data_IF_957224189589
#
_entry.id   IF_957224189589
#
_cell.length_a   1.000
_cell.length_b   1.000
_cell.length_c   1.000
_cell.angle_alpha   90.00
_cell.angle_beta   90.00
_cell.angle_gamma   90.00
#
_symmetry.space_group_name_H-M   'P 1'
#
loop_
_entity.id
_entity.type
_entity.pdbx_description
1 polymer ?
#
# COMPACT_ATOMS: atom_id res chain seq x y z
N UNK A 1 -2.11 2.26 1.28
CA UNK A 1 -3.75 2.76 0.97
C UNK A 1 -4.42 1.96 2.03
N UNK A 2 -5.53 2.24 1.98
CA UNK A 2 -6.81 1.69 2.82
C UNK A 2 -7.99 1.74 2.14
N UNK A 3 -8.78 0.70 1.91
CA UNK A 3 -9.70 1.13 1.14
C UNK A 3 -11.00 -0.14 1.79
N UNK A 4 -12.44 0.17 1.49
CA UNK A 4 -13.71 -0.33 2.45
C UNK A 4 -14.09 -2.15 1.67
N UNK A 5 -13.36 -1.69 0.44
CA UNK A 5 -13.97 -3.48 -0.49
C UNK A 5 -12.78 -4.22 -1.20
N UNK A 6 -12.76 -5.65 -1.33
CA UNK A 6 -11.82 -6.10 -2.12
C UNK A 6 -11.28 -5.66 -3.38
N UNK A 7 -12.39 -5.61 -4.29
CA UNK A 7 -12.25 -4.92 -5.77
C UNK A 7 -11.27 -3.45 -5.51
N UNK A 8 -11.51 -2.60 -5.26
CA UNK A 8 -11.20 -1.17 -5.14
C UNK A 8 -9.55 -2.12 -4.67
N UNK A 9 -9.38 -2.46 -3.07
CA UNK A 9 -8.04 -2.78 -3.37
C UNK A 9 -7.22 -3.49 -4.04
N UNK A 10 -7.64 -4.73 -4.84
CA UNK A 10 -7.29 -5.16 -6.02
C UNK A 10 -7.06 -4.62 -7.08
N UNK A 11 -7.94 -3.65 -7.28
CA UNK A 11 -7.45 -2.60 -8.35
C UNK A 11 -6.35 -1.66 -8.23
N UNK A 12 -5.94 -1.10 -7.14
CA UNK A 12 -4.88 -0.27 -6.34
C UNK A 12 -4.00 -1.59 -6.94
N UNK A 13 -3.44 -2.28 -6.14
CA UNK A 13 -2.57 -3.86 -6.20
C UNK A 13 -2.46 -3.77 -7.24
N UNK A 14 -3.18 -3.89 -8.41
CA UNK A 14 -3.02 -3.86 -10.39
C UNK A 14 -2.13 -2.66 -10.88
N UNK A 15 -2.49 -1.37 -9.96
CA UNK A 15 -1.93 0.00 -10.21
C UNK A 15 -0.15 -0.04 -10.05
N UNK A 16 -0.38 -0.56 -8.74
CA UNK A 16 1.26 -0.67 -7.71
C UNK A 16 2.26 -1.88 -9.07
N UNK A 17 1.79 -2.97 -9.55
CA UNK A 17 2.44 -3.73 -10.01
C UNK A 17 2.16 -3.59 -11.47
N UNK A 18 1.30 -2.49 -12.37
CA UNK A 18 2.24 -2.11 -13.65
C UNK A 18 3.45 -0.72 -13.27
N UNK A 19 3.50 -0.41 -12.05
CA UNK A 19 4.74 0.18 -11.93
C UNK A 19 6.05 -0.42 -11.18
N UNK A 20 5.68 -2.10 -11.47
CA UNK A 20 6.84 -3.00 -11.44
C UNK A 20 7.35 -3.16 -9.87
N UNK A 21 6.35 -2.78 -8.72
CA UNK A 21 6.12 -2.96 -7.81
C UNK A 21 5.28 -3.81 -7.14
N UNK A 22 6.02 -4.57 -6.08
CA UNK A 22 4.71 -6.22 -5.48
C UNK A 22 3.87 -5.41 -4.15
N UNK A 23 2.84 -5.12 -4.43
CA UNK A 23 1.94 -4.85 -3.12
C UNK A 23 1.03 -5.90 -2.19
N UNK A 24 1.15 -6.06 -1.09
CA UNK A 24 0.19 -7.19 -0.46
C UNK A 24 -1.24 -6.54 0.51
N UNK A 25 -2.05 -7.14 -0.43
CA UNK A 25 -3.41 -6.85 0.41
C UNK A 25 -3.42 -7.74 2.17
N UNK A 26 -3.85 -6.93 3.33
CA UNK A 26 -4.04 -7.48 4.55
C UNK A 26 -5.25 -7.14 4.39
N UNK A 27 -6.44 -8.01 5.33
CA UNK A 27 -7.37 -7.54 5.30
C UNK A 27 -7.35 -7.41 7.34
N UNK A 28 -8.26 -6.24 7.46
CA UNK A 28 -8.10 -5.90 9.30
C UNK A 28 -9.67 -5.24 9.45
N UNK A 29 -10.10 -6.10 10.67
CA UNK A 29 -11.42 -5.17 10.96
C UNK A 29 -10.62 -3.82 11.64
N UNK A 30 -11.84 -2.42 11.65
CA UNK A 30 -11.51 -1.33 11.98
C UNK A 30 -12.60 -0.41 12.57
N UNK A 31 -12.90 -0.67 14.03
CA UNK A 31 -14.24 0.15 14.48
C UNK A 31 -15.47 -0.87 13.49
N UNK A 32 -15.26 -2.40 13.51
CA UNK A 32 -16.60 -2.78 13.02
C UNK A 32 -16.55 -2.85 11.51
N UNK A 33 -15.61 -2.34 10.49
CA UNK A 33 -15.78 -2.93 9.25
C UNK A 33 -14.48 -3.61 8.86
N UNK A 34 -14.45 -4.31 7.81
CA UNK A 34 -13.53 -4.65 6.54
C UNK A 34 -12.99 -3.27 6.39
N UNK A 35 -11.63 -3.97 6.47
CA UNK A 35 -10.95 -2.82 5.69
C UNK A 35 -9.50 -3.47 5.27
N UNK A 36 -9.22 -3.29 3.91
CA UNK A 36 -8.12 -3.91 2.86
C UNK A 36 -7.17 -2.89 2.67
N UNK A 37 -6.13 -3.12 3.19
CA UNK A 37 -4.59 -2.40 3.06
C UNK A 37 -4.30 -2.75 2.07
N UNK A 38 -3.91 -2.21 1.57
CA UNK A 38 -2.59 -2.36 0.11
C UNK A 38 -1.81 -1.80 1.13
N UNK A 39 -0.10 -2.46 0.90
CA UNK A 39 1.09 -2.30 1.25
C UNK A 39 2.02 -2.28 0.07
N UNK A 40 2.94 -1.95 0.21
CA UNK A 40 4.33 -1.88 -0.28
C UNK A 40 5.85 -2.24 0.40
N UNK A 41 6.62 -3.53 0.17
CA UNK A 41 7.52 -3.63 1.29
C UNK A 41 6.58 -4.78 2.17
N UNK A 42 7.56 -4.77 3.44
CA UNK A 42 8.33 -4.26 4.26
C UNK A 42 9.61 -3.53 3.90
N UNK A 43 9.89 -2.41 4.08
CA UNK A 43 11.56 -1.95 3.30
C UNK A 43 12.08 -2.45 4.88
N UNK A 44 13.30 -2.73 4.85
CA UNK A 44 14.67 -2.46 5.94
C UNK A 44 15.05 -1.10 6.14
N UNK A 45 15.23 -0.45 5.20
CA UNK A 45 15.88 1.05 5.25
C UNK A 45 14.68 2.06 4.86
N UNK A 46 14.95 3.44 5.67
CA UNK A 46 13.65 4.48 5.11
C UNK A 46 13.73 4.77 4.07
N UNK A 47 14.70 5.45 3.66
CA UNK A 47 15.47 6.02 2.12
C UNK A 47 15.16 5.05 1.31
N UNK A 48 14.91 4.00 1.51
CA UNK A 48 14.09 3.10 0.47
C UNK A 48 12.68 3.22 0.07
N UNK A 49 12.10 3.47 1.34
CA UNK A 49 10.58 3.32 1.49
C UNK A 49 10.10 4.77 1.14
N UNK A 50 10.94 5.74 1.53
CA UNK A 50 11.01 7.26 1.23
C UNK A 50 10.84 7.31 -0.74
N UNK A 51 12.07 6.86 -1.13
CA UNK A 51 12.30 6.74 -2.63
C UNK A 51 10.96 6.25 -3.50
N UNK A 52 10.80 4.91 -2.68
CA UNK A 52 9.39 4.05 -3.20
C UNK A 52 8.08 4.49 -3.35
N UNK A 53 7.99 6.15 -2.11
CA UNK A 53 6.65 7.01 -1.53
C UNK A 53 6.55 7.61 -3.14
N UNK A 54 7.58 8.16 -3.17
CA UNK A 54 8.14 9.19 -3.83
C UNK A 54 7.83 8.90 -5.55
N UNK A 55 8.32 7.65 -6.02
CA UNK A 55 8.19 7.07 -7.47
C UNK A 55 6.59 6.66 -7.54
N UNK A 56 5.34 6.91 -6.01
CA UNK A 56 4.74 5.95 -6.12
C UNK A 56 3.23 7.92 -6.76
N UNK A 57 4.19 8.23 -5.79
CA UNK A 57 3.23 10.05 -5.89
C UNK A 57 3.45 10.72 -7.28
N UNK A 58 4.64 10.27 -7.48
CA UNK A 58 5.09 10.86 -9.43
C UNK A 58 4.13 10.09 -10.42
N UNK A 59 3.70 8.44 -10.08
CA UNK A 59 2.50 7.97 -10.86
C UNK A 59 1.22 8.26 -10.53
N UNK A 60 0.64 9.25 -9.58
CA UNK A 60 -0.39 9.58 -9.63
C UNK A 60 -1.00 8.41 -8.21
N UNK A 61 -0.18 8.12 -7.88
CA UNK A 61 -0.51 6.94 -6.49
C UNK A 61 -0.26 7.39 -5.25
N UNK A 62 -1.26 7.86 -4.74
CA UNK A 62 -0.89 8.41 -3.49
C UNK A 62 -1.22 7.49 -2.15
N UNK A 63 0.31 7.54 -1.29
CA UNK A 63 0.80 6.71 -0.26
C UNK A 63 1.50 7.09 0.77
N UNK A 64 1.05 6.77 2.19
CA UNK A 64 1.84 6.90 3.24
C UNK A 64 2.74 5.95 4.16
N UNK A 65 3.93 6.06 4.51
CA UNK A 65 4.61 5.56 5.07
C UNK A 65 3.88 4.77 6.57
N UNK A 66 4.09 3.40 6.63
CA UNK A 66 3.48 2.92 8.13
C UNK A 66 4.65 2.37 8.45
N UNK A 67 4.70 2.44 9.74
CA UNK A 67 6.04 1.84 10.44
C UNK A 67 5.22 0.42 10.84
N UNK A 68 6.01 -0.70 10.33
CA UNK A 68 5.59 -1.74 10.79
C UNK A 68 6.18 -2.05 12.40
N UNK A 69 5.36 -1.75 13.45
CA UNK A 69 5.43 -2.05 14.97
C UNK A 69 5.26 -3.84 14.79
N UNK A 70 6.45 -4.48 14.71
CA UNK A 70 6.22 -5.74 15.66
C UNK A 70 6.49 -6.31 17.00
#
# INVERSE_FOLDING_TARGET
>A
GAFRNPQEAESQRARVAMLGMAAEITEREQGGRAVFRVRVGPFSQREVADATREQLEVNGVEAALVRVQR
#
